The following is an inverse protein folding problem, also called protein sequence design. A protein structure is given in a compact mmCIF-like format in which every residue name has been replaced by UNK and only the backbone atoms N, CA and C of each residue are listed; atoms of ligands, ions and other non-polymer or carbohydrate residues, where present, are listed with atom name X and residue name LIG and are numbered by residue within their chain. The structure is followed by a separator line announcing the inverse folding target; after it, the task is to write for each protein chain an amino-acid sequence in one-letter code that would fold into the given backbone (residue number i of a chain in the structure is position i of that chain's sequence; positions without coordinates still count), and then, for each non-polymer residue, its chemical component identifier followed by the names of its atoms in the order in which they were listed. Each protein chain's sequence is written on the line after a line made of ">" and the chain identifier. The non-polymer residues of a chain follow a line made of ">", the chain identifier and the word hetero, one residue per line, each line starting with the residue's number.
data_IF_317090886753
#
_entry.id   IF_317090886753
#
_cell.length_a   1.000
_cell.length_b   1.000
_cell.length_c   1.000
_cell.angle_alpha   90.00
_cell.angle_beta   90.00
_cell.angle_gamma   90.00
#
_symmetry.space_group_name_H-M   'P 1'
#
loop_
_entity.id
_entity.type
_entity.pdbx_description
1 polymer ?
#
# COMPACT_ATOMS: atom_id res chain seq x y z
N UNK A 1 40.27 25.99 -44.64
CA UNK A 1 40.97 25.78 -43.35
C UNK A 1 40.10 26.72 -42.00
N UNK A 2 40.59 26.13 -41.23
CA UNK A 2 39.96 26.72 -40.08
C UNK A 2 38.62 26.08 -39.44
N UNK A 3 38.43 24.75 -39.41
CA UNK A 3 38.39 24.40 -37.36
C UNK A 3 37.24 24.88 -36.77
N UNK A 4 36.22 23.68 -36.32
CA UNK A 4 35.35 23.84 -35.23
C UNK A 4 35.33 22.31 -34.38
N UNK A 5 36.29 22.11 -33.77
CA UNK A 5 36.19 20.76 -32.80
C UNK A 5 34.76 21.26 -31.94
N UNK A 6 33.63 20.83 -31.70
CA UNK A 6 33.02 20.51 -30.07
C UNK A 6 33.35 19.27 -29.96
N UNK A 7 34.01 19.27 -28.71
CA UNK A 7 34.89 18.14 -28.17
C UNK A 7 33.77 18.12 -26.63
N UNK A 8 33.00 17.28 -26.83
CA UNK A 8 31.93 17.12 -25.43
C UNK A 8 33.60 16.85 -24.39
N UNK A 9 33.93 17.67 -23.74
CA UNK A 9 34.62 17.57 -22.49
C UNK A 9 33.92 16.48 -21.53
N UNK A 10 34.05 15.21 -21.47
CA UNK A 10 33.32 14.55 -20.28
C UNK A 10 34.24 14.71 -18.78
N UNK A 11 34.15 15.47 -18.32
CA UNK A 11 34.85 15.76 -16.87
C UNK A 11 34.34 14.42 -16.14
N UNK A 12 34.78 13.71 -16.23
CA UNK A 12 35.33 12.52 -14.63
C UNK A 12 35.45 12.82 -13.77
N UNK A 13 34.36 13.22 -12.70
CA UNK A 13 34.34 13.51 -11.22
C UNK A 13 33.85 11.93 -10.74
N UNK A 14 34.58 11.12 -10.43
CA UNK A 14 34.13 10.24 -9.67
C UNK A 14 34.01 10.07 -7.95
N UNK A 15 33.27 9.22 -7.00
CA UNK A 15 32.55 9.21 -6.63
C UNK A 15 32.32 9.32 -5.17
N UNK A 16 31.55 10.49 -4.31
CA UNK A 16 31.51 10.43 -3.27
C UNK A 16 30.02 10.32 -3.20
N UNK A 17 29.28 9.30 -2.92
CA UNK A 17 29.14 8.63 -0.94
C UNK A 17 28.14 9.54 -1.14
N UNK A 18 26.79 8.96 -0.64
CA UNK A 18 25.56 9.24 0.25
C UNK A 18 24.36 9.88 -0.70
N UNK A 19 24.14 9.18 -2.07
CA UNK A 19 22.44 9.82 -2.65
C UNK A 19 21.54 8.93 -2.43
N UNK A 20 21.52 7.57 -1.01
CA UNK A 20 20.91 6.83 -0.86
C UNK A 20 20.29 7.87 0.55
N UNK A 21 19.56 9.00 0.42
CA UNK A 21 18.72 9.65 1.48
C UNK A 21 17.80 10.37 0.63
N UNK A 22 17.03 10.53 -0.22
CA UNK A 22 15.97 10.98 -0.82
C UNK A 22 14.38 10.24 -0.55
N UNK A 23 14.10 9.37 0.18
CA UNK A 23 12.59 9.07 0.48
C UNK A 23 12.35 9.34 2.42
N UNK A 24 12.22 10.36 2.88
CA UNK A 24 11.54 10.21 3.80
C UNK A 24 10.79 9.23 4.31
N UNK A 25 11.22 8.58 4.97
CA UNK A 25 10.64 7.25 5.92
C UNK A 25 8.91 7.71 6.10
N UNK A 26 8.20 7.26 5.50
CA UNK A 26 6.93 7.18 5.53
C UNK A 26 6.01 6.41 7.01
N UNK A 27 6.19 6.96 8.11
CA UNK A 27 5.80 6.86 9.23
C UNK A 27 4.67 7.11 9.37
N UNK A 28 3.46 7.01 8.87
CA UNK A 28 2.50 7.90 8.70
C UNK A 28 1.98 7.12 9.91
N UNK A 29 1.67 8.41 11.08
CA UNK A 29 1.10 8.03 12.31
C UNK A 29 0.46 6.67 12.26
N UNK A 30 0.36 5.70 12.04
CA UNK A 30 -0.86 4.68 12.00
C UNK A 30 -1.31 5.03 13.56
N UNK A 31 -2.93 4.95 12.79
CA UNK A 31 -3.80 5.35 14.30
C UNK A 31 -3.58 4.08 15.21
N UNK A 32 -3.75 4.35 16.46
CA UNK A 32 -3.59 2.72 17.55
C UNK A 32 -4.69 1.80 17.53
N UNK A 33 -6.11 2.40 16.77
CA UNK A 33 -7.31 1.58 16.88
C UNK A 33 -7.39 0.74 15.86
N UNK A 34 -6.09 1.13 14.83
CA UNK A 34 -5.94 0.13 13.79
C UNK A 34 -5.38 -1.71 14.05
N UNK A 35 -5.57 -2.31 15.03
CA UNK A 35 -5.35 -3.42 14.95
C UNK A 35 -6.17 -4.47 14.13
N UNK A 36 -5.60 -5.68 13.92
CA UNK A 36 -3.84 -5.73 13.87
C UNK A 36 -3.77 -5.12 12.45
N UNK A 37 -2.39 -5.05 12.91
CA UNK A 37 -1.54 -4.32 11.70
C UNK A 37 -0.51 -5.46 10.90
N UNK A 38 -0.47 -5.61 9.76
CA UNK A 38 0.56 -6.43 9.46
C UNK A 38 1.41 -5.87 8.89
N UNK A 39 2.52 -6.60 8.99
CA UNK A 39 3.95 -6.25 8.70
C UNK A 39 4.34 -6.29 7.11
N UNK A 40 5.30 -5.39 6.72
CA UNK A 40 5.94 -5.21 5.78
C UNK A 40 5.90 -6.69 4.48
N UNK A 41 6.16 -7.87 4.55
CA UNK A 41 6.18 -9.01 4.12
C UNK A 41 5.06 -9.57 3.90
N UNK A 42 4.22 -9.60 5.00
CA UNK A 42 2.80 -9.86 5.29
C UNK A 42 1.90 -9.12 4.10
N UNK A 43 2.22 -7.51 4.02
CA UNK A 43 1.36 -6.16 3.09
C UNK A 43 1.89 -6.91 1.86
N UNK A 44 2.54 -7.40 1.26
CA UNK A 44 3.35 -7.32 -0.30
C UNK A 44 2.31 -8.91 -0.49
N UNK A 45 2.55 -9.90 0.06
CA UNK A 45 1.53 -11.14 0.32
C UNK A 45 0.27 -10.53 -0.06
N UNK A 46 -0.45 -9.76 0.71
CA UNK A 46 -1.68 -9.58 1.09
C UNK A 46 -1.74 -8.97 -0.53
N UNK A 47 -1.23 -8.04 -0.96
CA UNK A 47 -1.28 -7.10 -2.22
C UNK A 47 -1.28 -8.08 -3.49
N UNK A 48 -0.41 -8.80 -3.37
CA UNK A 48 -0.31 -10.01 -4.67
C UNK A 48 -1.96 -10.90 -4.83
N UNK A 49 -2.51 -11.04 -3.54
CA UNK A 49 -3.69 -11.89 -3.42
C UNK A 49 -4.56 -10.93 -3.84
N UNK A 50 -4.80 -9.94 -3.47
CA UNK A 50 -5.87 -8.96 -3.98
C UNK A 50 -5.83 -8.15 -5.49
N UNK A 51 -4.46 -8.33 -6.25
CA UNK A 51 -3.91 -8.14 -7.42
C UNK A 51 -4.76 -9.22 -8.62
N UNK A 52 -4.53 -10.79 -7.90
CA UNK A 52 -5.20 -11.78 -8.66
C UNK A 52 -6.77 -11.76 -8.16
N UNK A 53 -7.30 -11.64 -6.97
CA UNK A 53 -8.42 -11.89 -6.92
C UNK A 53 -9.49 -10.42 -7.82
N UNK A 54 -8.82 -9.20 -7.98
CA UNK A 54 -9.90 -8.22 -9.00
C UNK A 54 -8.99 -9.28 -10.45
N UNK A 55 -8.30 -9.78 -10.83
CA UNK A 55 -8.15 -10.33 -12.29
C UNK A 55 -9.46 -11.45 -12.22
N UNK A 56 -9.95 -12.26 -11.24
CA UNK A 56 -11.01 -13.20 -11.17
C UNK A 56 -11.88 -12.43 -10.56
N UNK A 57 -12.38 -10.94 -10.47
CA UNK A 57 -13.38 -10.39 -10.07
C UNK A 57 -14.36 -11.29 -9.12
N UNK A 58 -13.45 -11.65 -8.07
CA UNK A 58 -14.06 -12.20 -7.16
C UNK A 58 -14.05 -11.10 -5.95
N UNK A 59 -13.07 -10.07 -5.59
CA UNK A 59 -12.48 -8.85 -5.09
C UNK A 59 -14.41 -8.05 -5.18
N UNK A 60 -14.55 -7.89 -4.09
CA UNK A 60 -15.62 -6.65 -3.33
C UNK A 60 -14.93 -5.62 -3.03
N UNK A 61 -15.07 -4.04 -3.33
CA UNK A 61 -14.32 -3.04 -3.05
C UNK A 61 -15.35 -1.72 -2.05
N UNK A 62 -14.72 -1.64 -1.12
CA UNK A 62 -15.19 -0.45 -0.42
C UNK A 62 -15.96 -0.97 0.82
N UNK A 63 -16.30 -0.02 1.67
CA UNK A 63 -16.94 -0.39 2.97
C UNK A 63 -18.38 -1.03 3.19
N UNK A 64 -19.02 -0.44 2.17
CA UNK A 64 -20.71 -0.74 2.41
C UNK A 64 -20.81 -1.91 1.22
N UNK A 65 -20.02 -2.95 0.34
CA UNK A 65 -19.45 -4.16 -0.22
C UNK A 65 -18.80 -4.89 1.02
N UNK A 66 -17.81 -4.63 1.68
CA UNK A 66 -17.71 -5.38 2.76
C UNK A 66 -18.71 -5.96 3.69
N UNK A 67 -19.62 -4.88 4.22
CA UNK A 67 -20.34 -5.18 5.47
C UNK A 67 -21.68 -6.21 4.58
N UNK A 68 -22.00 -6.38 3.30
CA UNK A 68 -22.79 -6.87 2.69
C UNK A 68 -22.36 -8.37 2.56
N UNK A 69 -21.49 -8.86 2.39
CA UNK A 69 -20.78 -9.98 2.41
C UNK A 69 -20.07 -10.44 3.59
N UNK A 70 -20.06 -10.23 4.96
CA UNK A 70 -20.25 -10.00 5.83
C UNK A 70 -21.25 -10.85 6.35
N UNK A 71 -22.43 -10.09 6.31
CA UNK A 71 -23.81 -10.34 6.44
C UNK A 71 -24.18 -11.35 6.03
N UNK A 72 -23.88 -11.65 4.52
CA UNK A 72 -24.43 -12.87 3.64
C UNK A 72 -23.39 -14.14 4.64
N UNK A 73 -22.32 -14.02 5.18
CA UNK A 73 -21.29 -15.18 5.13
C UNK A 73 -20.64 -15.79 3.93
N UNK A 74 -20.37 -15.03 2.89
CA UNK A 74 -19.86 -14.86 1.85
C UNK A 74 -17.94 -14.58 1.96
N UNK A 75 -17.82 -13.57 2.42
CA UNK A 75 -16.35 -13.45 2.72
C UNK A 75 -15.64 -13.89 3.87
N UNK A 76 -14.45 -14.57 3.02
CA UNK A 76 -13.84 -15.38 3.71
C UNK A 76 -12.62 -14.43 4.86
N UNK A 77 -12.33 -13.48 4.01
CA UNK A 77 -11.41 -12.32 4.90
C UNK A 77 -11.83 -10.82 4.62
N UNK A 78 -11.46 -10.21 5.13
CA UNK A 78 -11.22 -8.34 4.58
C UNK A 78 -9.79 -7.69 4.95
N UNK A 79 -9.80 -6.60 4.08
CA UNK A 79 -8.65 -5.91 4.43
C UNK A 79 -8.97 -4.67 4.65
N UNK A 80 -8.50 -3.73 5.12
CA UNK A 80 -8.73 -2.52 5.77
C UNK A 80 -7.36 -1.87 5.81
N UNK A 81 -7.68 -0.34 5.37
CA UNK A 81 -6.48 0.85 5.11
C UNK A 81 -6.59 1.03 6.55
N UNK A 82 -4.81 1.21 7.07
CA UNK A 82 -5.35 1.66 8.53
C UNK A 82 -5.19 3.78 8.18
N UNK A 83 -4.32 4.03 7.45
CA UNK A 83 -4.90 5.49 7.03
C UNK A 83 -6.01 6.35 6.50
N UNK A 84 -7.10 5.43 6.81
CA UNK A 84 -8.28 6.13 6.48
C UNK A 84 -8.70 7.39 7.28
N UNK A 85 -8.77 8.08 6.61
CA UNK A 85 -9.70 9.70 7.54
C UNK A 85 -11.18 9.81 6.51
N UNK A 86 -11.98 9.62 7.66
CA UNK A 86 -12.08 9.35 9.20
C UNK A 86 -12.22 7.79 9.17
N UNK A 87 -11.44 7.26 10.27
CA UNK A 87 -11.13 6.10 10.40
C UNK A 87 -12.50 5.38 11.26
N UNK A 88 -13.59 6.14 11.74
CA UNK A 88 -14.88 5.89 11.86
C UNK A 88 -16.05 4.82 11.21
N UNK A 89 -15.67 5.73 9.47
CA UNK A 89 -16.21 5.03 8.74
C UNK A 89 -16.04 3.06 8.45
N UNK A 90 -14.89 2.56 9.22
CA UNK A 90 -14.46 1.36 8.73
C UNK A 90 -14.80 0.57 10.68
N UNK A 91 -14.64 1.42 11.33
CA UNK A 91 -14.48 0.45 13.14
C UNK A 91 -16.13 -0.36 13.05
N UNK A 92 -16.64 -0.46 12.14
CA UNK A 92 -18.39 -1.72 12.31
C UNK A 92 -17.96 -2.87 11.51
N UNK A 93 -16.67 -2.49 10.82
CA UNK A 93 -16.46 -3.99 10.33
C UNK A 93 -15.71 -5.33 11.40
N UNK A 94 -14.63 -4.38 12.13
CA UNK A 94 -14.34 -5.90 13.15
C UNK A 94 -15.69 -6.37 13.49
N UNK A 95 -16.04 -5.62 14.27
CA UNK A 95 -17.56 -6.10 15.08
C UNK A 95 -18.40 -6.94 14.64
N UNK A 96 -18.51 -6.75 12.98
CA UNK A 96 -19.49 -7.22 12.43
C UNK A 96 -18.46 -8.90 12.11
N UNK A 97 -17.10 -9.08 12.05
CA UNK A 97 -16.59 -10.25 11.40
C UNK A 97 -16.04 -10.62 12.89
N UNK A 98 -16.20 -10.88 13.62
CA UNK A 98 -16.04 -11.34 15.48
C UNK A 98 -17.41 -12.13 15.38
N UNK A 99 -18.80 -11.88 15.14
CA UNK A 99 -19.75 -11.94 15.24
C UNK A 99 -20.25 -13.36 14.59
N UNK A 100 -19.61 -13.43 12.93
CA UNK A 100 -20.13 -14.30 12.37
C UNK A 100 -18.81 -15.48 11.59
#
# INVERSE_FOLDING_TARGET
>A
MSTGQQGYRCRRTSPAKNALQIYPAMESTVNPKAYPLADAQLTMGILDIIQHSTNYKQLKKGANEATNTLNRGISEFVVMAADTEPLEILLHLPLLAEDK
#
